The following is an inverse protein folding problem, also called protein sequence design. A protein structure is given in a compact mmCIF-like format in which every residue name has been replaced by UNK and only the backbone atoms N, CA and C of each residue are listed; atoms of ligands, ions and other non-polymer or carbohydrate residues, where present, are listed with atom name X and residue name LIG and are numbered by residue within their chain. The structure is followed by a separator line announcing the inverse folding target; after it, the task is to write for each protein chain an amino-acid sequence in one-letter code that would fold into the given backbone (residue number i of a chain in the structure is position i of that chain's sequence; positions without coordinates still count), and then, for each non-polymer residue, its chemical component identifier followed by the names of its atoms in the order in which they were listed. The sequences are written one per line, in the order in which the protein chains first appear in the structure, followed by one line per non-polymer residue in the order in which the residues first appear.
data_IF_292912634797
#
_entry.id   IF_292912634797
#
_cell.length_a   1.000
_cell.length_b   1.000
_cell.length_c   1.000
_cell.angle_alpha   90.00
_cell.angle_beta   90.00
_cell.angle_gamma   90.00
#
_symmetry.space_group_name_H-M   'P 1'
#
loop_
_entity.id
_entity.type
_entity.pdbx_description
1 polymer ?
#
# COMPACT_ATOMS: atom_id res chain seq x y z
N UNK A 1 15.61 2.67 -25.77
CA UNK A 1 15.86 2.39 -24.34
C UNK A 1 14.98 1.81 -23.53
N UNK A 2 15.26 1.00 -22.75
CA UNK A 2 14.92 0.02 -21.72
C UNK A 2 13.89 1.20 -20.46
N UNK A 3 12.83 0.74 -20.52
CA UNK A 3 12.12 1.03 -18.65
C UNK A 3 12.05 -0.18 -17.80
N UNK A 4 13.26 -0.47 -17.61
CA UNK A 4 13.25 -1.86 -16.64
C UNK A 4 12.24 -1.19 -15.44
N UNK A 5 11.41 -2.46 -15.03
CA UNK A 5 10.30 -2.80 -14.20
C UNK A 5 11.65 -3.22 -12.95
N UNK A 6 11.51 -2.33 -11.54
CA UNK A 6 12.21 -2.98 -10.70
C UNK A 6 11.28 -2.34 -9.55
N UNK A 7 11.17 -3.65 -8.37
CA UNK A 7 10.59 -3.77 -6.97
C UNK A 7 11.81 -3.54 -6.01
N UNK A 8 12.12 -3.00 -5.36
CA UNK A 8 13.40 -3.22 -4.17
C UNK A 8 12.76 -2.69 -2.98
N UNK A 9 13.86 -2.77 -1.63
CA UNK A 9 13.59 -2.19 -0.37
C UNK A 9 13.33 -0.54 -0.70
N UNK A 10 12.25 -0.16 0.28
CA UNK A 10 12.82 1.57 0.81
C UNK A 10 14.33 1.71 1.48
N UNK A 11 15.17 3.16 1.27
CA UNK A 11 15.80 3.63 1.82
C UNK A 11 15.14 4.93 2.23
N UNK A 12 16.04 5.89 3.41
CA UNK A 12 15.69 7.12 4.19
C UNK A 12 15.76 8.00 2.66
N UNK A 13 16.49 7.82 1.82
CA UNK A 13 16.68 8.76 0.44
C UNK A 13 15.44 8.37 -0.26
N UNK A 14 14.38 7.38 0.05
CA UNK A 14 13.71 7.77 -0.99
C UNK A 14 11.60 8.40 -0.15
N UNK A 15 12.48 8.84 0.70
CA UNK A 15 11.29 9.85 1.15
C UNK A 15 10.46 10.62 0.79
N UNK A 16 11.01 11.37 0.37
CA UNK A 16 10.82 12.68 -0.95
C UNK A 16 10.22 12.18 -1.88
N UNK A 17 10.25 11.06 -2.49
CA UNK A 17 9.99 10.80 -3.84
C UNK A 17 8.42 10.45 -3.49
N UNK A 18 8.63 9.33 -2.25
CA UNK A 18 7.01 8.72 -1.75
C UNK A 18 6.26 9.83 -1.28
N UNK A 19 6.73 11.24 -0.73
CA UNK A 19 5.83 12.11 -0.37
C UNK A 19 4.80 13.03 -1.57
N UNK A 20 6.35 13.23 -2.78
CA UNK A 20 5.46 13.60 -4.11
C UNK A 20 4.58 12.13 -4.55
N UNK A 21 4.57 11.26 -4.27
CA UNK A 21 3.77 10.53 -4.80
C UNK A 21 2.42 10.51 -3.91
N UNK A 22 1.98 10.71 -3.05
CA UNK A 22 0.77 10.98 -1.83
C UNK A 22 0.66 12.09 -2.38
N UNK A 23 1.10 13.33 -2.81
CA UNK A 23 1.06 14.86 -3.06
C UNK A 23 0.03 15.00 -4.73
N UNK A 24 0.58 13.93 -5.51
CA UNK A 24 -0.05 13.79 -6.53
C UNK A 24 -1.60 13.06 -6.18
N UNK A 25 -1.72 12.00 -5.49
CA UNK A 25 -3.09 11.59 -5.04
C UNK A 25 -3.87 12.29 -3.82
N UNK A 26 -3.52 13.29 -3.95
CA UNK A 26 -4.28 13.90 -2.96
C UNK A 26 -5.09 14.87 -3.40
N UNK A 27 -6.06 15.34 -3.45
CA UNK A 27 -7.49 14.62 -2.76
C UNK A 27 -7.63 13.17 -3.34
N UNK A 28 -7.78 13.12 -4.41
CA UNK A 28 -7.91 11.65 -5.36
C UNK A 28 -7.81 10.74 -4.87
N UNK A 29 -7.02 10.10 -3.60
CA UNK A 29 -7.27 8.92 -3.29
C UNK A 29 -7.08 9.18 -1.39
N UNK A 30 -6.17 10.12 -1.28
CA UNK A 30 -5.61 10.45 0.12
C UNK A 30 -6.25 11.34 0.68
N UNK A 31 -6.42 12.24 1.76
CA UNK A 31 -6.67 13.25 2.43
C UNK A 31 -5.36 14.01 3.07
N UNK A 32 -5.48 15.85 2.45
CA UNK A 32 -4.33 16.82 3.22
C UNK A 32 -4.07 16.20 4.30
N UNK A 33 -4.51 15.32 5.37
CA UNK A 33 -4.05 15.25 6.70
C UNK A 33 -2.61 14.23 6.88
N UNK A 34 -3.09 13.09 5.73
CA UNK A 34 -2.44 12.02 5.77
C UNK A 34 -0.96 11.96 5.28
N UNK A 35 -0.47 12.91 4.99
CA UNK A 35 1.04 13.12 4.60
C UNK A 35 1.77 13.61 6.17
N UNK A 36 1.02 13.56 6.82
CA UNK A 36 2.12 14.19 8.37
C UNK A 36 1.73 12.48 8.62
N UNK A 37 1.07 11.60 8.78
CA UNK A 37 0.69 10.12 9.00
C UNK A 37 1.97 9.41 8.15
N UNK A 38 2.08 9.78 7.05
CA UNK A 38 2.93 8.62 6.37
C UNK A 38 4.00 9.24 6.51
N UNK A 39 4.70 10.49 7.16
CA UNK A 39 6.03 10.75 7.73
C UNK A 39 6.04 10.16 8.70
N UNK A 40 5.17 10.17 9.46
CA UNK A 40 5.74 9.08 10.92
C UNK A 40 6.07 7.73 10.66
N UNK A 41 4.79 7.17 9.55
CA UNK A 41 5.10 5.99 9.40
C UNK A 41 6.48 5.29 8.48
N UNK A 42 6.99 6.43 8.11
CA UNK A 42 8.03 6.70 6.98
C UNK A 42 9.91 6.38 8.12
N UNK A 43 9.49 6.82 8.98
CA UNK A 43 10.13 7.33 10.13
C UNK A 43 9.92 6.60 11.46
N UNK A 44 9.00 5.56 11.75
CA UNK A 44 8.38 4.84 12.57
C UNK A 44 8.13 3.88 12.96
N UNK A 45 7.36 3.54 11.57
CA UNK A 45 7.01 2.37 11.93
C UNK A 45 7.01 1.19 10.65
N UNK A 46 8.11 1.60 9.47
CA UNK A 46 8.41 0.68 8.35
C UNK A 46 8.86 -0.41 9.18
N UNK A 47 8.10 -1.48 8.39
CA UNK A 47 8.68 -3.08 8.87
C UNK A 47 9.23 -3.77 7.29
N UNK A 48 8.49 -3.32 6.56
CA UNK A 48 8.68 -4.30 5.03
C UNK A 48 8.18 -2.76 4.42
N UNK A 49 8.69 -2.08 3.36
CA UNK A 49 8.25 -1.40 2.22
C UNK A 49 9.36 -1.20 1.39
N UNK A 50 8.13 -1.15 -0.08
CA UNK A 50 9.00 -1.44 -1.43
C UNK A 50 8.71 -0.59 -1.91
N UNK A 51 9.78 -0.11 -2.88
CA UNK A 51 9.49 1.06 -3.71
C UNK A 51 9.37 0.35 -5.24
N UNK A 52 8.71 1.05 -6.18
CA UNK A 52 8.58 0.48 -7.36
C UNK A 52 9.40 1.74 -8.57
N UNK A 53 10.11 0.75 -9.02
CA UNK A 53 10.60 2.30 -9.81
C UNK A 53 10.19 1.88 -11.66
N UNK A 54 10.56 2.20 -12.56
CA UNK A 54 10.28 2.43 -13.56
C UNK A 54 11.58 3.29 -14.66
N UNK A 55 12.28 2.57 -15.18
CA UNK A 55 13.24 3.07 -15.44
C UNK A 55 14.63 3.79 -14.03
N UNK A 56 14.32 5.08 -14.14
CA UNK A 56 14.91 5.96 -13.19
C UNK A 56 13.67 6.91 -11.98
N UNK A 57 12.48 6.55 -12.39
CA UNK A 57 11.20 7.14 -12.03
C UNK A 57 10.68 6.36 -10.87
N UNK A 58 10.20 6.81 -9.73
CA UNK A 58 9.68 5.87 -8.35
C UNK A 58 8.07 6.44 -9.13
N UNK A 59 7.53 5.06 -9.03
CA UNK A 59 6.38 5.66 -10.20
C UNK A 59 5.08 4.56 -9.00
N UNK A 60 5.67 3.97 -7.52
CA UNK A 60 5.03 3.52 -6.49
C UNK A 60 5.31 2.77 -5.26
N UNK A 61 4.92 2.66 -3.98
CA UNK A 61 5.67 2.57 -3.25
C UNK A 61 4.96 1.47 -2.13
N UNK A 62 4.79 0.69 -1.45
CA UNK A 62 3.82 -0.05 -0.45
C UNK A 62 4.73 -0.69 0.10
N UNK A 63 4.07 -1.54 1.53
CA UNK A 63 4.69 -2.58 2.26
C UNK A 63 3.99 -3.26 2.83
N UNK A 64 3.80 -4.05 3.66
CA UNK A 64 3.47 -4.89 4.74
C UNK A 64 3.85 -4.45 6.82
N UNK A 65 3.30 -4.73 7.13
CA UNK A 65 3.48 -4.86 8.49
C UNK A 65 3.16 -5.86 9.43
N UNK A 66 2.93 -6.35 10.49
CA UNK A 66 1.87 -7.25 11.36
C UNK A 66 1.61 -7.08 12.21
N UNK A 67 0.33 -7.96 12.49
CA UNK A 67 -0.01 -7.38 14.18
C UNK A 67 1.30 -7.49 15.22
N UNK A 68 0.48 -7.24 16.34
CA UNK A 68 1.79 -7.59 17.56
C UNK A 68 2.07 -9.23 17.58
N UNK A 69 1.06 -10.30 17.38
CA UNK A 69 0.99 -11.66 17.71
C UNK A 69 1.48 -12.17 16.45
N UNK A 70 1.66 -11.46 15.56
CA UNK A 70 2.36 -12.01 13.91
C UNK A 70 1.37 -12.67 13.15
N UNK A 71 0.62 -12.94 13.33
CA UNK A 71 -0.83 -13.68 13.13
C UNK A 71 -1.58 -13.13 11.87
N UNK A 72 -1.20 -11.40 11.77
CA UNK A 72 -1.81 -10.79 10.75
C UNK A 72 -1.00 -10.33 10.14
N UNK A 73 -0.74 -10.60 8.67
CA UNK A 73 -0.59 -9.48 7.43
C UNK A 73 -0.74 -8.36 7.23
N UNK A 74 -0.35 -7.42 6.94
CA UNK A 74 -1.20 -5.51 6.84
C UNK A 74 -0.56 -4.95 6.19
N UNK A 75 -1.23 -5.42 4.51
CA UNK A 75 -0.78 -4.12 3.20
C UNK A 75 -0.88 -2.95 3.78
N UNK A 76 0.31 -2.51 3.85
CA UNK A 76 0.33 -0.92 4.41
C UNK A 76 1.11 0.43 3.12
N UNK A 77 0.26 1.54 3.46
CA UNK A 77 0.53 2.21 2.55
C UNK A 77 1.08 2.38 1.23
N UNK A 78 -0.19 1.77 0.13
CA UNK A 78 0.22 1.97 -1.36
C UNK A 78 -0.42 2.82 -1.74
N UNK A 79 0.77 3.62 -2.50
CA UNK A 79 0.85 4.36 -3.59
C UNK A 79 1.22 4.44 -4.66
N UNK A 80 0.48 4.84 -5.45
CA UNK A 80 0.92 4.51 -7.14
C UNK A 80 0.63 6.11 -8.02
N UNK A 81 1.66 6.03 -8.65
CA UNK A 81 1.88 7.38 -9.65
C UNK A 81 0.27 7.58 -10.55
N UNK A 82 -0.24 8.82 -10.63
CA UNK A 82 -1.36 8.23 -11.17
C UNK A 82 -1.38 8.47 -12.81
N UNK A 83 -0.19 8.80 -13.49
CA UNK A 83 -0.14 8.33 -14.78
C UNK A 83 0.19 6.98 -14.98
N UNK A 84 0.38 6.09 -13.70
CA UNK A 84 1.23 4.72 -14.02
C UNK A 84 -0.34 3.76 -13.75
N UNK A 85 -1.07 4.43 -12.97
CA UNK A 85 -2.66 3.47 -12.48
C UNK A 85 -3.03 2.94 -13.75
N UNK A 86 -3.82 1.47 -14.01
CA UNK A 86 -4.14 0.90 -15.05
C UNK A 86 -3.27 0.51 -15.78
N UNK A 87 -1.80 0.60 -15.34
CA UNK A 87 -0.86 -0.79 -16.34
C UNK A 87 -0.35 -1.41 -15.12
N UNK A 88 -1.43 -2.59 -14.78
CA UNK A 88 -1.17 -3.34 -13.87
C UNK A 88 0.30 -3.47 -12.53
N UNK A 89 0.53 -2.11 -12.38
CA UNK A 89 2.20 -1.56 -11.76
C UNK A 89 1.22 -2.23 -10.17
N UNK A 90 0.19 -1.49 -9.86
CA UNK A 90 -0.08 -1.88 -8.00
C UNK A 90 -0.26 -3.11 -8.49
N UNK A 91 -0.95 -4.38 -8.79
CA UNK A 91 -1.35 -5.84 -8.97
C UNK A 91 0.69 -6.16 -8.80
N UNK A 92 1.35 -6.04 -9.88
CA UNK A 92 2.87 -6.37 -9.43
C UNK A 92 3.37 -6.19 -7.70
N UNK A 93 3.12 -4.71 -7.42
CA UNK A 93 3.56 -4.69 -6.16
C UNK A 93 2.51 -5.57 -4.92
N UNK A 94 1.71 -5.40 -5.17
CA UNK A 94 0.77 -6.23 -4.53
C UNK A 94 1.15 -7.82 -4.22
N UNK A 95 0.86 -8.38 -5.48
CA UNK A 95 1.64 -9.66 -5.61
C UNK A 95 2.80 -9.86 -5.07
N UNK A 96 3.91 -9.07 -5.45
CA UNK A 96 5.65 -9.48 -4.98
C UNK A 96 4.90 -9.73 -3.06
N UNK A 97 3.88 -8.43 -2.56
CA UNK A 97 4.52 -8.48 -1.02
C UNK A 97 3.53 -9.97 -0.54
N UNK A 98 2.01 -10.24 -1.43
CA UNK A 98 1.88 -11.49 -0.87
C UNK A 98 2.91 -12.34 -1.01
N UNK A 99 3.77 -12.26 -1.59
CA UNK A 99 4.37 -13.83 -1.77
C UNK A 99 5.43 -13.58 -0.68
N UNK A 100 6.06 -12.25 -0.39
CA UNK A 100 6.99 -12.44 0.67
C UNK A 100 6.46 -12.43 2.37
N UNK A 101 5.18 -12.46 2.41
CA UNK A 101 4.20 -12.75 3.29
C UNK A 101 4.01 -14.43 3.39
N UNK A 102 3.80 -14.95 2.67
CA UNK A 102 3.69 -15.83 2.42
C UNK A 102 5.30 -17.13 2.91
N UNK A 103 5.73 -16.69 3.30
CA UNK A 103 7.54 -16.99 3.58
C UNK A 103 7.52 -16.84 5.58
N UNK A 104 6.27 -16.21 5.61
CA UNK A 104 6.02 -16.35 6.90
C UNK A 104 4.52 -17.44 7.82
N UNK A 105 5.58 -18.25 7.93
CA UNK A 105 4.27 -19.25 8.61
C UNK A 105 3.80 -19.09 9.41
N UNK A 106 3.64 -18.56 10.40
CA UNK A 106 3.05 -18.12 11.50
C UNK A 106 1.45 -16.97 10.81
N UNK A 107 1.50 -16.28 9.80
CA UNK A 107 0.60 -15.29 9.34
C UNK A 107 -0.63 -16.47 8.86
N UNK A 108 -2.21 -16.34 9.28
CA UNK A 108 -2.98 -16.92 9.10
C UNK A 108 -4.28 -16.19 7.93
N UNK A 109 -3.81 -14.38 8.10
CA UNK A 109 -4.62 -14.18 7.85
C UNK A 109 -4.15 -12.63 6.86
N UNK A 110 -4.56 -11.80 6.05
CA UNK A 110 -3.59 -10.77 5.10
C UNK A 110 -4.83 -10.06 5.22
N UNK A 111 -4.88 -8.29 5.76
CA UNK A 111 -5.94 -7.45 5.52
C UNK A 111 -5.36 -6.36 4.85
N UNK A 112 -6.20 -5.34 4.54
CA UNK A 112 -5.88 -4.08 3.56
C UNK A 112 -6.81 -3.17 4.64
N UNK A 113 -6.43 -2.13 5.00
CA UNK A 113 -6.90 -1.03 5.97
C UNK A 113 -7.18 0.33 4.46
N UNK A 114 -8.11 0.56 3.72
CA UNK A 114 -8.04 1.48 2.61
C UNK A 114 -9.25 2.08 2.71
N UNK A 115 -9.41 3.11 1.68
CA UNK A 115 -10.91 3.67 1.39
C UNK A 115 -12.07 3.27 1.11
N UNK A 116 -12.94 3.96 0.46
CA UNK A 116 -14.34 3.57 -0.18
C UNK A 116 -12.88 3.94 -2.33
N UNK A 117 -12.39 5.36 -1.79
CA UNK A 117 -11.57 5.40 -3.43
C UNK A 117 -10.67 4.73 -3.72
N UNK A 118 -10.67 3.55 -3.13
CA UNK A 118 -9.49 2.71 -3.98
C UNK A 118 -10.03 1.57 -3.23
N UNK A 119 -10.86 0.78 -2.61
CA UNK A 119 -11.31 -0.37 -2.09
C UNK A 119 -11.72 -1.01 -3.17
N UNK A 120 -11.61 -0.84 -4.55
CA UNK A 120 -12.19 -1.65 -5.78
C UNK A 120 -11.16 -2.44 -6.01
N UNK A 121 -9.68 -1.62 -6.46
CA UNK A 121 -8.39 -1.77 -6.53
C UNK A 121 -8.22 -3.44 -5.89
N UNK A 122 -8.52 -3.72 -4.53
CA UNK A 122 -8.66 -4.50 -3.69
C UNK A 122 -9.46 -6.10 -3.97
N UNK A 123 -10.54 -5.61 -4.11
CA UNK A 123 -11.58 -6.53 -4.47
C UNK A 123 -11.33 -6.81 -5.37
N UNK A 124 -10.84 -6.68 -6.77
CA UNK A 124 -10.43 -7.54 -7.67
C UNK A 124 -9.41 -8.25 -7.92
N UNK A 125 -8.66 -7.75 -6.51
CA UNK A 125 -7.21 -8.54 -6.48
C UNK A 125 -7.41 -9.68 -5.34
N UNK A 126 -9.03 -10.01 -5.04
CA UNK A 126 -9.37 -11.00 -4.05
C UNK A 126 -9.48 -10.69 -2.43
N UNK A 127 -9.47 -9.60 -2.18
CA UNK A 127 -10.16 -9.34 -0.93
C UNK A 127 -11.23 -8.88 -0.57
N UNK A 128 -11.99 -9.31 0.26
CA UNK A 128 -13.80 -8.96 0.76
C UNK A 128 -13.62 -7.92 1.70
N UNK A 129 -14.66 -7.18 1.93
CA UNK A 129 -14.40 -6.40 2.56
C UNK A 129 -15.43 -6.85 3.80
N UNK A 130 -15.24 -6.14 5.09
CA UNK A 130 -15.08 -6.85 6.12
C UNK A 130 -15.91 -5.91 7.25
N UNK A 131 -15.34 -4.46 6.83
CA UNK A 131 -15.99 -3.68 8.12
C UNK A 131 -15.47 -2.23 6.91
N UNK A 132 -16.37 -1.52 7.48
CA UNK A 132 -16.70 0.33 7.29
C UNK A 132 -16.54 0.93 8.48
N UNK A 133 -15.49 2.25 8.46
CA UNK A 133 -15.98 3.55 9.60
C UNK A 133 -15.94 4.58 9.29
N UNK A 134 -17.17 4.84 9.38
CA UNK A 134 -17.15 6.40 8.45
C UNK A 134 -16.45 7.70 8.99
N UNK A 135 -15.50 8.74 8.02
CA UNK A 135 -14.66 9.37 8.33
C UNK A 135 -13.42 9.03 9.06
N UNK A 136 -13.03 7.89 9.15
CA UNK A 136 -11.53 7.35 9.52
C UNK A 136 -10.65 7.98 9.87
N UNK A 137 -10.28 8.34 8.17
CA UNK A 137 -9.26 8.76 7.93
C UNK A 137 -9.20 10.22 8.13
N UNK A 138 -9.90 10.96 7.85
CA UNK A 138 -10.59 12.31 7.74
C UNK A 138 -12.27 12.80 7.75
N UNK A 139 -12.63 13.54 7.50
CA UNK A 139 -13.91 13.65 7.33
C UNK A 139 -14.40 13.35 6.03
N UNK A 140 -14.77 12.79 5.12
CA UNK A 140 -15.22 12.18 3.82
C UNK A 140 -14.40 10.99 3.95
N UNK A 141 -13.27 10.46 4.56
CA UNK A 141 -12.54 9.58 3.84
C UNK A 141 -12.63 8.67 5.16
N UNK A 142 -13.30 7.14 4.47
CA UNK A 142 -13.73 6.42 5.33
C UNK A 142 -12.99 5.25 5.23
N UNK A 143 -12.80 4.22 6.46
CA UNK A 143 -12.03 3.06 6.24
C UNK A 143 -12.75 1.87 5.61
N UNK A 144 -12.50 1.37 4.61
CA UNK A 144 -12.88 -0.13 4.35
C UNK A 144 -11.97 -0.36 4.51
N UNK A 145 -11.87 -1.85 5.93
CA UNK A 145 -11.07 -3.00 6.05
C UNK A 145 -11.61 -4.28 5.39
N UNK A 146 -10.41 -4.94 4.58
CA UNK A 146 -11.18 -6.18 3.65
C UNK A 146 -9.50 -7.11 4.39
N UNK A 147 -10.38 -8.09 4.01
CA UNK A 147 -9.38 -9.44 4.09
C UNK A 147 -9.20 -10.37 2.68
N UNK A 148 -8.30 -10.77 2.79
CA UNK A 148 -7.50 -11.35 1.75
C UNK A 148 -8.01 -12.91 1.58
N UNK A 149 -9.00 -13.10 0.63
CA UNK A 149 -10.02 -14.30 0.53
C UNK A 149 -8.95 -15.39 -0.11
N UNK A 150 -7.66 -15.53 -0.85
CA UNK A 150 -6.72 -16.34 -1.38
C UNK A 150 -5.81 -16.94 -0.69
N UNK A 151 -5.45 -16.29 0.89
CA UNK A 151 -4.60 -16.94 1.78
C UNK A 151 -5.15 -18.22 1.91
N UNK A 152 -3.84 -19.39 2.66
CA UNK A 152 -2.79 -18.97 2.42
C UNK A 152 -2.42 -18.91 0.71
#
# INVERSE_FOLDING_TARGET
MHNELIIREYKSSDKQAILNLLRLNTPGCFSPQEESDLVYFLENEIEYYFVLELGTQTVGSGGFNFSPDKTTGIISWDILHPDFQRKSLGSILLNHRIEKIREFKDVQTVIVRTSQLSYRFYEKQGFTLIEIVEDYWAPGFHLYKMAYTRWP
#
